data_IF_254790959296
#
_entry.id   IF_254790959296
#
_cell.length_a   1.000
_cell.length_b   1.000
_cell.length_c   1.000
_cell.angle_alpha   90.00
_cell.angle_beta   90.00
_cell.angle_gamma   90.00
#
_symmetry.space_group_name_H-M   'P 1'
#
loop_
_entity.id
_entity.type
_entity.pdbx_description
1 polymer ?
#
# COMPACT_ATOMS: atom_id res chain seq x y z
N UNK A 1 9.28 -46.97 -17.99
CA UNK A 1 8.96 -46.03 -18.62
C UNK A 1 9.52 -44.69 -17.83
N UNK A 2 9.99 -43.46 -18.40
CA UNK A 2 10.36 -42.26 -17.81
C UNK A 2 9.36 -41.11 -17.66
N UNK A 3 8.78 -40.20 -16.70
CA UNK A 3 7.93 -39.65 -16.65
C UNK A 3 6.78 -39.86 -17.92
N UNK A 4 6.44 -40.90 -17.95
CA UNK A 4 5.31 -41.69 -18.48
C UNK A 4 5.43 -41.43 -20.14
N UNK A 5 6.63 -41.55 -20.89
CA UNK A 5 7.29 -41.42 -21.99
C UNK A 5 8.02 -42.68 -22.09
N UNK A 6 7.51 -43.23 -23.43
CA UNK A 6 8.43 -44.30 -24.15
C UNK A 6 7.67 -45.99 -23.95
N UNK A 7 8.60 -46.82 -24.17
CA UNK A 7 8.18 -47.94 -24.40
C UNK A 7 8.31 -48.50 -22.69
N UNK A 8 7.96 -49.49 -22.04
CA UNK A 8 7.87 -50.16 -21.17
C UNK A 8 8.98 -51.62 -20.85
N UNK A 9 9.17 -52.13 -22.03
CA UNK A 9 10.73 -52.77 -21.99
C UNK A 9 11.02 -52.46 -23.52
N UNK A 10 12.09 -52.88 -23.66
CA UNK A 10 12.92 -52.96 -24.76
C UNK A 10 12.58 -54.58 -25.19
N UNK A 11 12.44 -55.07 -24.73
CA UNK A 11 12.04 -56.70 -24.97
C UNK A 11 11.24 -56.85 -26.14
N UNK A 12 10.93 -57.63 -27.15
CA UNK A 12 9.84 -57.72 -27.70
C UNK A 12 9.27 -56.32 -29.18
N UNK A 13 10.29 -55.62 -28.83
CA UNK A 13 10.33 -53.95 -29.37
C UNK A 13 10.87 -54.24 -31.07
N UNK A 14 11.31 -55.30 -30.81
CA UNK A 14 12.78 -55.52 -32.08
C UNK A 14 13.71 -54.01 -32.36
N UNK A 15 14.16 -53.16 -31.34
CA UNK A 15 14.71 -52.53 -31.00
C UNK A 15 15.76 -51.80 -30.23
N UNK A 16 16.78 -50.86 -29.99
CA UNK A 16 17.22 -50.99 -28.70
C UNK A 16 16.43 -50.25 -27.60
N UNK A 17 15.21 -49.51 -27.96
CA UNK A 17 14.51 -48.68 -26.92
C UNK A 17 14.67 -47.54 -26.29
N UNK A 18 16.17 -46.64 -26.89
CA UNK A 18 15.81 -45.67 -27.43
C UNK A 18 15.17 -44.48 -27.74
N UNK A 19 14.80 -43.08 -26.72
CA UNK A 19 13.90 -42.67 -26.67
C UNK A 19 14.34 -41.28 -27.01
N UNK A 20 13.61 -40.29 -28.02
CA UNK A 20 14.82 -38.93 -28.52
C UNK A 20 13.60 -38.02 -27.92
N UNK A 21 13.36 -37.05 -27.35
CA UNK A 21 12.51 -35.77 -27.88
C UNK A 21 11.88 -35.40 -28.98
N UNK A 22 10.91 -35.29 -29.05
CA UNK A 22 10.54 -34.37 -30.74
C UNK A 22 11.27 -33.07 -30.58
N UNK A 23 11.75 -32.70 -31.49
CA UNK A 23 12.27 -31.24 -32.18
C UNK A 23 11.45 -30.38 -32.93
N UNK A 24 10.75 -30.80 -33.26
CA UNK A 24 9.67 -30.04 -33.99
C UNK A 24 8.42 -29.81 -33.43
N UNK A 25 8.26 -30.39 -32.03
CA UNK A 25 6.62 -30.15 -31.13
C UNK A 25 6.92 -28.64 -31.04
N UNK A 26 6.02 -27.76 -31.19
CA UNK A 26 6.10 -26.34 -30.98
C UNK A 26 5.29 -26.75 -29.71
N UNK A 27 5.96 -25.89 -28.81
CA UNK A 27 5.12 -24.91 -27.37
C UNK A 27 4.42 -24.73 -27.42
N UNK A 28 2.97 -24.89 -27.23
CA UNK A 28 2.19 -23.92 -26.94
C UNK A 28 2.57 -22.54 -26.74
N UNK A 29 2.53 -21.39 -27.20
CA UNK A 29 2.86 -19.90 -26.74
C UNK A 29 2.54 -19.61 -25.33
N UNK A 30 3.12 -19.10 -24.52
CA UNK A 30 2.45 -18.73 -23.30
C UNK A 30 2.09 -17.86 -23.85
N UNK A 31 0.75 -17.43 -23.84
CA UNK A 31 0.61 -16.08 -24.39
C UNK A 31 1.00 -14.99 -23.54
N UNK A 32 2.16 -14.35 -23.69
CA UNK A 32 2.48 -13.25 -22.92
C UNK A 32 1.73 -11.81 -22.42
N UNK A 33 0.38 -11.89 -23.34
CA UNK A 33 -0.70 -10.95 -23.00
C UNK A 33 -1.08 -11.52 -21.65
N UNK A 34 -1.51 -12.62 -21.45
CA UNK A 34 -2.12 -13.73 -20.30
C UNK A 34 -1.01 -13.71 -19.26
N UNK A 35 -0.32 -13.28 -19.45
CA UNK A 35 0.96 -13.65 -17.99
C UNK A 35 1.15 -12.00 -17.83
N UNK A 36 0.76 -10.91 -18.73
CA UNK A 36 1.12 -9.65 -18.61
C UNK A 36 -0.64 -8.71 -17.74
N UNK A 37 -1.79 -9.62 -18.06
CA UNK A 37 -2.58 -9.45 -17.15
C UNK A 37 -2.48 -10.36 -15.54
N UNK A 38 -2.35 -10.87 -15.76
CA UNK A 38 -1.66 -11.54 -14.64
C UNK A 38 -1.02 -10.96 -13.58
N UNK A 39 0.02 -10.54 -13.45
CA UNK A 39 1.37 -9.80 -13.04
C UNK A 39 0.67 -8.21 -12.98
N UNK A 40 -0.45 -7.58 -14.16
CA UNK A 40 -1.12 -6.41 -13.25
C UNK A 40 -1.94 -6.69 -12.40
N UNK A 41 -2.41 -7.86 -12.09
CA UNK A 41 -4.11 -8.36 -11.17
C UNK A 41 -3.15 -8.53 -9.83
N UNK A 42 -1.92 -9.48 -10.03
CA UNK A 42 -0.82 -9.10 -8.88
C UNK A 42 -0.57 -8.45 -8.29
N UNK A 43 -0.27 -7.23 -9.11
CA UNK A 43 0.17 -5.93 -8.49
C UNK A 43 -0.60 -4.95 -7.95
N UNK A 44 -1.74 -5.52 -8.65
CA UNK A 44 -3.04 -4.26 -8.12
C UNK A 44 -3.48 -5.05 -6.10
N UNK A 45 -3.31 -6.62 -6.38
CA UNK A 45 -3.04 -7.26 -4.77
C UNK A 45 -2.66 -6.93 -4.27
N UNK A 46 -1.29 -6.82 -4.52
CA UNK A 46 -0.59 -5.95 -3.43
C UNK A 46 -0.54 -4.99 -3.22
N UNK A 47 -0.98 -3.88 -3.04
CA UNK A 47 -0.98 -2.55 -2.92
C UNK A 47 -2.19 -3.01 -1.54
N UNK A 48 -1.48 -2.71 -0.53
CA UNK A 48 -1.98 -2.11 0.66
C UNK A 48 -2.86 -1.26 0.97
N UNK A 49 -4.08 -1.64 1.32
CA UNK A 49 -5.01 -0.56 1.50
C UNK A 49 -4.89 0.36 2.57
N UNK A 50 -5.13 1.42 2.36
CA UNK A 50 -5.33 2.53 3.50
C UNK A 50 -5.58 2.09 5.29
N UNK A 51 -4.98 2.06 6.05
CA UNK A 51 -5.47 1.95 7.69
C UNK A 51 -6.46 3.02 8.08
N UNK A 52 -7.44 2.82 8.26
CA UNK A 52 -8.35 4.01 8.81
C UNK A 52 -8.08 4.17 10.24
N UNK A 53 -7.26 3.12 11.16
CA UNK A 53 -6.64 3.68 12.45
C UNK A 53 -5.47 4.45 12.47
N UNK A 54 -4.18 4.48 11.33
CA UNK A 54 -3.11 5.35 11.48
C UNK A 54 -3.33 6.17 10.66
N UNK A 55 -4.47 7.02 10.15
CA UNK A 55 -4.82 7.74 9.51
C UNK A 55 -5.48 8.45 10.19
N UNK A 56 -6.57 8.04 11.33
CA UNK A 56 -6.95 8.81 12.46
C UNK A 56 -5.82 9.25 13.51
N UNK A 57 -4.87 8.27 13.67
CA UNK A 57 -3.72 8.61 14.56
C UNK A 57 -2.52 9.48 13.97
N UNK A 58 -2.46 9.67 12.77
CA UNK A 58 -1.87 10.77 12.33
C UNK A 58 -3.03 12.08 12.34
N UNK A 59 -3.92 11.89 11.91
CA UNK A 59 -4.16 13.66 12.64
C UNK A 59 -4.79 13.95 13.53
N UNK A 60 -4.94 12.93 14.74
CA UNK A 60 -4.82 13.53 16.13
C UNK A 60 -3.33 14.07 16.38
N UNK A 61 -2.43 13.37 15.56
CA UNK A 61 -0.83 13.62 16.40
C UNK A 61 -0.59 15.00 15.70
N UNK A 62 -1.18 15.42 14.31
CA UNK A 62 -0.87 17.03 13.90
C UNK A 62 -2.04 17.70 14.67
N UNK A 63 -2.81 17.45 15.53
CA UNK A 63 -3.32 18.19 16.35
C UNK A 63 -2.56 18.99 17.55
N UNK A 64 -2.24 17.82 18.58
CA UNK A 64 -1.39 17.69 19.27
C UNK A 64 0.23 17.65 19.45
N UNK A 65 0.40 18.10 17.77
CA UNK A 65 1.71 18.85 17.81
C UNK A 65 1.41 20.51 17.45
N UNK A 66 0.44 21.01 16.90
CA UNK A 66 -0.13 22.27 17.11
C UNK A 66 -0.30 22.75 18.30
N UNK A 67 -0.32 21.95 19.43
CA UNK A 67 -0.96 22.54 20.57
C UNK A 67 0.31 22.54 21.60
N UNK A 68 1.11 21.27 20.99
CA UNK A 68 2.61 21.79 21.49
C UNK A 68 3.32 22.64 21.40
N UNK A 69 3.49 22.90 19.76
CA UNK A 69 4.01 24.45 19.63
C UNK A 69 3.45 25.61 19.98
N UNK A 70 2.23 25.72 20.26
CA UNK A 70 1.56 26.62 20.85
C UNK A 70 2.06 26.64 22.50
N UNK A 71 2.08 25.43 23.22
CA UNK A 71 2.22 25.78 24.27
C UNK A 71 4.18 26.27 24.49
N UNK A 72 5.11 25.85 23.87
CA UNK A 72 6.50 26.30 23.85
C UNK A 72 6.60 27.81 22.91
N UNK A 73 5.51 28.48 22.96
CA UNK A 73 5.17 30.23 22.23
C UNK A 73 4.66 30.75 23.67
N UNK A 74 3.87 29.94 24.42
CA UNK A 74 3.41 30.81 25.50
C UNK A 74 4.30 30.86 26.93
N UNK A 75 4.87 29.30 26.53
CA UNK A 75 5.92 29.39 27.72
C UNK A 75 7.39 30.22 27.71
N UNK A 76 7.84 30.40 26.28
CA UNK A 76 8.77 31.41 26.00
C UNK A 76 8.45 32.81 26.00
N UNK A 77 7.02 32.87 26.09
CA UNK A 77 6.48 34.97 26.41
C UNK A 77 6.19 34.93 28.07
N UNK A 78 6.74 33.60 28.63
CA UNK A 78 6.55 33.64 30.42
C UNK A 78 5.58 33.78 31.13
N UNK A 79 4.31 33.32 30.49
CA UNK A 79 2.91 33.13 31.23
C UNK A 79 3.00 31.76 32.25
N UNK A 80 1.95 31.69 32.60
CA UNK A 80 2.10 30.98 34.13
C UNK A 80 1.00 29.32 33.53
N UNK A 81 1.70 28.36 33.99
CA UNK A 81 1.67 27.33 33.78
C UNK A 81 -0.14 27.18 33.48
N UNK A 82 -1.04 27.43 34.58
CA UNK A 82 -2.17 27.55 34.81
C UNK A 82 -3.15 28.31 33.65
N UNK A 83 -2.51 29.54 32.51
CA UNK A 83 -3.21 30.54 31.76
C UNK A 83 -2.68 29.24 30.30
N UNK A 84 -1.21 28.90 30.76
CA UNK A 84 -1.28 27.77 28.89
C UNK A 84 -1.71 27.10 29.09
N UNK A 85 -1.92 26.41 30.19
CA UNK A 85 -2.84 25.29 29.59
C UNK A 85 -4.60 25.69 29.52
N UNK A 86 -5.30 26.04 30.27
CA UNK A 86 -6.42 26.65 29.69
C UNK A 86 -6.53 27.18 27.98
N UNK A 87 -5.11 27.86 27.36
CA UNK A 87 -5.35 28.31 25.91
C UNK A 87 -4.85 27.13 25.05
N UNK A 88 -4.01 26.36 25.81
CA UNK A 88 -3.40 25.07 24.77
C UNK A 88 -5.15 24.40 24.86
N UNK A 89 -6.20 24.61 25.64
CA UNK A 89 -7.06 23.00 25.72
C UNK A 89 -8.27 23.73 24.80
N UNK A 90 -8.37 25.18 25.14
CA UNK A 90 -9.22 25.91 24.33
C UNK A 90 -8.69 26.11 22.58
N UNK A 91 -7.50 26.15 22.34
CA UNK A 91 -6.68 25.64 20.76
C UNK A 91 -7.03 24.33 20.53
N UNK A 92 -6.77 23.15 21.38
CA UNK A 92 -7.02 21.70 21.34
C UNK A 92 -8.68 21.65 20.78
N UNK A 93 -9.58 22.24 21.39
CA UNK A 93 -11.21 22.01 21.53
C UNK A 93 -11.21 22.72 19.70
N UNK A 94 -10.76 23.92 19.43
CA UNK A 94 -11.09 24.90 18.38
C UNK A 94 -10.39 23.87 16.75
N UNK A 95 -9.10 23.14 17.41
CA UNK A 95 -8.76 22.23 16.15
C UNK A 95 -9.11 20.90 15.72
N UNK A 96 -9.69 20.68 16.71
CA UNK A 96 -10.77 19.09 16.86
C UNK A 96 -11.73 20.08 15.58
N UNK A 97 -12.70 20.86 16.30
CA UNK A 97 -13.79 21.49 15.42
C UNK A 97 -13.25 21.53 13.45
N UNK A 98 -12.61 22.56 13.96
CA UNK A 98 -11.90 22.19 12.23
C UNK A 98 -11.56 21.02 11.45
N UNK A 99 -11.29 20.31 12.16
CA UNK A 99 -10.83 19.16 11.93
C UNK A 99 -12.23 17.91 11.62
N UNK A 100 -12.76 18.39 12.44
CA UNK A 100 -14.44 17.68 11.93
C UNK A 100 -15.24 18.17 10.80
N UNK A 101 -15.19 19.42 10.65
CA UNK A 101 -15.71 20.06 9.65
C UNK A 101 -15.09 19.69 8.25
N UNK A 102 -13.38 20.14 8.39
CA UNK A 102 -12.61 19.80 7.07
C UNK A 102 -12.67 18.56 6.95
N UNK A 103 -13.29 17.83 5.90
CA UNK A 103 -12.83 16.30 5.56
C UNK A 103 -11.55 16.39 4.49
N UNK A 104 -10.26 17.05 5.28
CA UNK A 104 -9.27 17.81 4.68
C UNK A 104 -8.80 17.07 3.13
N UNK A 105 -9.17 17.37 1.98
CA UNK A 105 -8.42 16.97 0.73
C UNK A 105 -6.98 17.04 1.25
N UNK A 106 -5.70 16.12 1.81
CA UNK A 106 -4.28 16.49 1.77
C UNK A 106 -4.25 16.07 0.30
N UNK A 107 -3.19 17.28 -0.09
CA UNK A 107 -2.96 17.37 -1.61
C UNK A 107 -1.65 15.95 -1.45
N UNK A 108 -2.14 15.42 -2.37
CA UNK A 108 -0.99 13.92 -2.55
C UNK A 108 0.20 14.48 -3.52
N UNK A 109 0.73 15.47 -3.30
CA UNK A 109 2.15 16.21 -3.79
C UNK A 109 3.08 17.21 -2.91
N UNK A 110 1.89 17.28 -1.56
CA UNK A 110 2.57 17.53 -0.49
C UNK A 110 2.54 16.05 0.56
N UNK A 111 2.56 15.12 0.44
CA UNK A 111 2.97 13.97 1.04
C UNK A 111 4.31 12.97 1.14
N UNK A 112 4.93 12.77 2.31
CA UNK A 112 6.09 12.64 2.26
C UNK A 112 6.17 11.52 1.35
N UNK A 113 7.26 10.59 1.09
CA UNK A 113 7.35 9.03 1.17
C UNK A 113 7.12 8.15 1.95
N UNK A 114 7.39 8.65 3.28
CA UNK A 114 7.13 7.91 4.17
C UNK A 114 5.60 7.50 4.81
N UNK A 115 4.77 8.33 4.37
CA UNK A 115 3.45 8.75 4.68
C UNK A 115 3.00 7.43 3.35
N UNK A 116 3.01 6.35 3.93
CA UNK A 116 2.51 5.21 2.99
C UNK A 116 0.84 5.23 2.97
N UNK A 117 0.51 5.11 4.15
CA UNK A 117 -1.31 4.82 4.45
C UNK A 117 -1.80 6.48 3.79
N UNK A 118 -1.60 7.12 3.85
CA UNK A 118 -1.86 8.90 3.38
C UNK A 118 -1.73 8.79 2.04
N UNK A 119 -0.68 8.36 1.27
CA UNK A 119 -0.66 7.89 -0.24
C UNK A 119 -1.06 6.90 -0.55
N UNK A 120 -1.47 5.67 -0.12
CA UNK A 120 -2.78 4.98 -0.29
C UNK A 120 -3.81 5.18 -0.60
N UNK A 121 -4.38 6.08 0.52
CA UNK A 121 -5.70 6.92 0.46
C UNK A 121 -5.84 7.80 -0.51
N UNK A 122 -5.05 8.74 -0.88
CA UNK A 122 -4.76 9.46 -2.33
C UNK A 122 -5.01 8.88 -3.34
N UNK A 123 -4.38 7.31 -3.39
CA UNK A 123 -4.03 6.91 -4.83
C UNK A 123 -5.47 6.30 -4.70
N UNK A 124 -6.01 5.28 -4.18
CA UNK A 124 -7.55 4.35 -3.88
C UNK A 124 -8.88 5.94 -3.96
N UNK A 125 -8.71 7.06 -3.53
CA UNK A 125 -9.72 7.80 -4.03
C UNK A 125 -9.47 8.33 -5.59
N UNK A 126 -7.96 8.41 -5.75
CA UNK A 126 -7.86 8.84 -7.24
C UNK A 126 -8.71 7.72 -8.10
N UNK A 127 -8.26 7.07 -8.12
CA UNK A 127 -8.41 5.26 -9.19
C UNK A 127 -10.39 5.20 -8.81
N UNK A 128 -10.36 5.44 -7.52
CA UNK A 128 -12.27 5.40 -7.50
C UNK A 128 -12.85 6.57 -8.77
N UNK A 129 -12.57 7.78 -8.50
CA UNK A 129 -13.06 8.76 -8.96
C UNK A 129 -12.58 9.02 -10.90
N UNK A 130 -12.11 7.51 -11.21
CA UNK A 130 -11.62 7.31 -12.84
C UNK A 130 -12.77 6.48 -12.89
#
# INVERSE_FOLDING_TARGET
MYNGIGLQTARGSGTNGYIQRNKSQLKSRRDPFKESEKRIDEKTSLQKQPDQEILLHERKRKIEIKCMELRLQLEDDGLDEDEIDEKVDVYREELLKKDMDKKVKEDAQKLKEYQTHQLADAKHRENKNL
#
